data_IF_965812173105
#
_entry.id   IF_965812173105
#
_cell.length_a   1.000
_cell.length_b   1.000
_cell.length_c   1.000
_cell.angle_alpha   90.00
_cell.angle_beta   90.00
_cell.angle_gamma   90.00
#
_symmetry.space_group_name_H-M   'P 1'
#
loop_
_entity.id
_entity.type
_entity.pdbx_description
1 polymer ?
#
# COMPACT_ATOMS: atom_id res chain seq x y z
N UNK A 1 -24.15 7.15 -7.57
CA UNK A 1 -24.71 7.21 -8.76
C UNK A 1 -25.39 7.50 -9.33
N UNK A 2 -25.60 7.04 -10.96
CA UNK A 2 -27.30 7.77 -11.86
C UNK A 2 -28.23 6.96 -11.05
N UNK A 3 -28.41 5.99 -10.16
CA UNK A 3 -29.78 5.86 -9.60
C UNK A 3 -30.38 6.51 -8.78
N UNK A 4 -29.60 7.54 -8.41
CA UNK A 4 -30.23 8.62 -7.53
C UNK A 4 -30.83 9.89 -7.74
N UNK A 5 -31.71 10.64 -7.81
CA UNK A 5 -31.64 11.81 -8.02
C UNK A 5 -30.93 12.99 -7.88
N UNK A 6 -30.59 13.47 -8.67
CA UNK A 6 -29.39 14.92 -8.40
C UNK A 6 -30.47 15.79 -7.28
N UNK A 7 -29.85 16.68 -7.01
CA UNK A 7 -29.97 17.74 -5.81
C UNK A 7 -30.58 18.78 -6.57
N UNK A 8 -30.62 20.17 -5.81
CA UNK A 8 -31.54 21.56 -6.58
C UNK A 8 -30.53 22.08 -7.85
N UNK A 9 -28.93 21.70 -7.45
CA UNK A 9 -28.01 22.01 -8.08
C UNK A 9 -27.66 21.32 -9.38
N UNK A 10 -28.34 20.21 -9.28
CA UNK A 10 -27.66 19.10 -10.53
C UNK A 10 -27.12 18.31 -9.89
N UNK A 11 -26.16 17.99 -8.74
CA UNK A 11 -25.61 17.82 -8.14
C UNK A 11 -25.81 16.05 -7.75
N UNK A 12 -25.14 15.19 -7.39
CA UNK A 12 -24.90 13.85 -6.51
C UNK A 12 -24.31 14.06 -5.70
N UNK A 13 -24.40 13.12 -4.67
CA UNK A 13 -23.82 12.85 -3.77
C UNK A 13 -22.01 13.25 -3.50
N UNK A 14 -21.70 12.39 -4.83
CA UNK A 14 -20.05 12.45 -5.47
C UNK A 14 -19.37 13.89 -5.51
N UNK A 15 -20.45 14.54 -6.02
CA UNK A 15 -19.78 15.97 -6.38
C UNK A 15 -20.19 16.63 -5.18
N UNK A 16 -21.40 16.88 -4.34
CA UNK A 16 -21.84 17.46 -3.72
C UNK A 16 -20.51 17.41 -2.39
N UNK A 17 -20.23 16.19 -2.00
CA UNK A 17 -18.74 16.00 -1.31
C UNK A 17 -17.74 16.84 -1.66
N UNK A 18 -17.10 16.63 -3.10
CA UNK A 18 -16.11 17.18 -3.04
C UNK A 18 -16.26 18.34 -2.84
N UNK A 19 -17.39 19.43 -3.14
CA UNK A 19 -17.53 21.03 -2.97
C UNK A 19 -17.71 21.15 -1.76
N UNK A 20 -17.77 19.96 -1.10
CA UNK A 20 -18.08 20.35 0.88
C UNK A 20 -16.66 19.89 1.35
N UNK A 21 -16.03 19.24 1.23
CA UNK A 21 -14.53 18.72 1.52
C UNK A 21 -13.55 20.03 1.16
N UNK A 22 -13.77 20.40 -0.52
CA UNK A 22 -12.84 21.53 -0.78
C UNK A 22 -13.27 22.58 -0.10
N UNK A 23 -14.56 23.19 0.08
CA UNK A 23 -14.75 24.37 0.86
C UNK A 23 -14.39 24.14 2.37
N UNK A 24 -14.32 23.21 3.25
CA UNK A 24 -13.72 22.80 4.56
C UNK A 24 -12.57 23.06 4.69
N UNK A 25 -11.67 22.60 3.80
CA UNK A 25 -9.89 21.69 4.10
C UNK A 25 -9.10 22.62 3.14
N UNK A 26 -9.18 22.03 1.72
CA UNK A 26 -8.41 22.72 0.08
C UNK A 26 -8.99 24.01 -0.15
N UNK A 27 -9.73 24.61 -0.13
CA UNK A 27 -10.06 26.08 -1.02
C UNK A 27 -9.30 26.79 -0.46
N UNK A 28 -8.33 27.97 -0.99
CA UNK A 28 -7.20 28.29 -0.75
C UNK A 28 -6.16 28.13 0.40
N UNK A 29 -6.54 26.64 0.74
CA UNK A 29 -5.19 26.19 1.48
C UNK A 29 -4.06 25.84 0.51
N UNK A 30 -2.81 25.92 1.09
CA UNK A 30 -1.45 25.96 0.31
C UNK A 30 -0.70 24.31 1.26
N UNK A 31 -0.71 24.15 2.01
CA UNK A 31 -0.62 23.06 2.75
C UNK A 31 -0.59 21.35 2.12
N UNK A 32 -1.13 21.37 1.47
CA UNK A 32 -1.65 20.19 0.64
C UNK A 32 -1.28 20.36 -0.32
N UNK A 33 -0.51 18.98 -0.90
CA UNK A 33 -0.02 18.68 -2.23
C UNK A 33 -1.08 17.13 -2.33
N UNK A 34 -1.85 16.59 -2.19
CA UNK A 34 -3.05 15.90 -1.89
C UNK A 34 -4.24 15.93 -1.12
N UNK A 35 -4.98 15.41 -1.65
CA UNK A 35 -6.06 14.81 -1.40
C UNK A 35 -6.54 13.47 -0.91
N UNK A 36 -6.72 13.29 0.30
CA UNK A 36 -6.56 11.86 0.65
C UNK A 36 -8.11 10.92 0.63
N UNK A 37 -8.64 10.26 0.10
CA UNK A 37 -10.19 9.23 0.06
C UNK A 37 -9.86 7.76 0.54
N UNK A 38 -10.54 8.00 1.79
CA UNK A 38 -10.89 6.60 2.23
C UNK A 38 -11.90 5.70 1.70
N UNK A 39 -11.37 4.36 1.92
CA UNK A 39 -12.68 3.23 1.13
C UNK A 39 -12.75 3.43 -0.08
N UNK A 40 -11.38 3.29 -0.93
CA UNK A 40 -11.43 3.08 -2.31
C UNK A 40 -11.46 1.67 -2.30
N UNK A 41 -12.74 1.14 -2.42
CA UNK A 41 -13.35 -0.39 -2.65
C UNK A 41 -13.79 -0.47 -4.63
N UNK A 42 -13.53 -1.91 -4.21
CA UNK A 42 -13.83 -2.26 -5.73
C UNK A 42 -15.29 -2.78 -5.65
N UNK A 43 -16.30 -2.26 -4.70
CA UNK A 43 -17.49 -2.71 -4.86
C UNK A 43 -18.27 -2.17 -3.00
N UNK A 44 -19.13 -1.84 -3.13
CA UNK A 44 -19.85 -1.85 -1.88
C UNK A 44 -19.60 -3.13 -0.57
N UNK A 45 -19.25 -2.63 0.62
CA UNK A 45 -18.85 -3.82 1.72
C UNK A 45 -20.60 -4.35 2.43
N UNK A 46 -21.19 -3.39 2.18
CA UNK A 46 -22.87 -3.26 3.03
C UNK A 46 -22.92 -4.76 2.88
N UNK A 47 -24.51 -5.10 2.97
CA UNK A 47 -25.15 -6.58 2.57
C UNK A 47 -25.86 -5.90 1.87
N UNK A 48 -26.73 -7.08 1.30
CA UNK A 48 -27.88 -6.47 0.16
C UNK A 48 -28.86 -5.41 0.52
N UNK A 49 -28.84 -4.61 -0.22
CA UNK A 49 -29.45 -3.35 -0.32
C UNK A 49 -30.14 -2.95 -1.12
N UNK A 50 -31.08 -2.11 -1.27
CA UNK A 50 -31.60 -1.37 -2.52
C UNK A 50 -31.20 -0.48 -3.17
N UNK A 51 -29.83 -0.72 -3.73
CA UNK A 51 -28.91 0.37 -4.78
C UNK A 51 -29.34 0.80 -5.43
N UNK A 52 -30.59 0.41 -6.72
CA UNK A 52 -31.20 0.79 -7.57
C UNK A 52 -32.36 1.51 -7.40
N UNK A 53 -32.51 1.70 -6.13
CA UNK A 53 -33.81 2.25 -5.48
C UNK A 53 -35.20 1.57 -6.25
N UNK A 54 -35.32 0.76 -6.76
CA UNK A 54 -36.00 -0.13 -7.40
C UNK A 54 -37.45 -0.98 -7.00
N UNK A 55 -37.06 -0.79 -5.38
CA UNK A 55 -37.82 -1.71 -4.52
C UNK A 55 -37.52 -3.40 -4.32
N UNK A 56 -36.45 -3.88 -4.64
CA UNK A 56 -35.40 -4.74 -4.44
C UNK A 56 -33.80 -4.53 -3.90
N UNK A 57 -34.06 -5.21 -3.17
CA UNK A 57 -32.00 -5.41 -2.48
C UNK A 57 -31.28 -6.18 -3.74
N UNK A 58 -29.97 -5.54 -4.23
CA UNK A 58 -29.03 -6.18 -4.55
C UNK A 58 -28.00 -6.48 -3.86
N UNK A 59 -26.93 -7.62 -4.59
CA UNK A 59 -26.24 -7.42 -3.74
C UNK A 59 -24.50 -6.90 -4.08
N UNK A 60 -23.86 -6.58 -3.30
CA UNK A 60 -22.55 -5.76 -3.50
C UNK A 60 -21.73 -5.86 -4.46
N UNK A 61 -21.47 -7.64 -4.68
CA UNK A 61 -20.90 -8.66 -5.81
C UNK A 61 -22.11 -8.41 -7.05
N UNK A 62 -22.89 -7.91 -7.10
CA UNK A 62 -23.68 -7.54 -8.91
C UNK A 62 -23.05 -6.58 -9.75
N UNK A 63 -22.61 -7.45 -10.65
CA UNK A 63 -21.44 -6.90 -11.27
C UNK A 63 -22.12 -5.20 -11.58
N UNK A 64 -22.94 -4.72 -11.66
CA UNK A 64 -23.51 -3.28 -12.13
C UNK A 64 -23.82 -2.56 -10.74
N UNK A 65 -23.93 -3.56 -9.75
CA UNK A 65 -23.69 -2.73 -8.44
C UNK A 65 -22.23 -1.86 -7.64
N UNK A 66 -21.47 -3.40 -8.40
CA UNK A 66 -20.29 -2.55 -8.21
C UNK A 66 -19.38 -1.85 -9.37
N UNK A 67 -19.84 -2.06 -10.52
CA UNK A 67 -19.65 -0.71 -11.66
C UNK A 67 -20.05 0.59 -10.67
N UNK A 68 -21.46 0.18 -11.08
CA UNK A 68 -22.08 2.19 -10.43
C UNK A 68 -21.08 2.54 -9.08
N UNK A 69 -20.97 1.85 -8.10
CA UNK A 69 -20.17 2.59 -6.36
C UNK A 69 -18.73 2.97 -7.05
N UNK A 70 -17.88 2.45 -8.11
CA UNK A 70 -16.97 2.77 -8.28
C UNK A 70 -17.07 3.93 -9.65
N UNK A 71 -17.82 3.93 -10.17
CA UNK A 71 -18.38 5.42 -10.96
C UNK A 71 -19.05 6.25 -10.07
N UNK A 72 -18.87 6.22 -8.62
CA UNK A 72 -19.83 7.08 -7.79
C UNK A 72 -18.42 7.75 -7.37
N UNK A 73 -17.10 6.75 -6.97
CA UNK A 73 -16.28 6.79 -6.57
C UNK A 73 -15.22 7.95 -7.57
N UNK A 74 -15.45 7.67 -8.93
CA UNK A 74 -14.61 8.43 -9.77
C UNK A 74 -15.16 10.08 -10.13
N UNK A 75 -16.04 9.45 -9.99
CA UNK A 75 -17.39 11.12 -10.28
C UNK A 75 -16.82 12.24 -8.69
N UNK A 76 -16.58 11.80 -7.88
CA UNK A 76 -15.64 12.47 -6.81
C UNK A 76 -14.55 13.21 -7.32
N UNK A 77 -13.58 12.25 -7.51
CA UNK A 77 -12.41 12.63 -7.74
C UNK A 77 -12.20 13.44 -8.92
N UNK A 78 -13.25 13.47 -10.45
CA UNK A 78 -13.41 14.12 -11.66
C UNK A 78 -13.90 15.45 -10.83
N UNK A 79 -14.67 15.66 -9.79
CA UNK A 79 -15.20 16.86 -8.87
C UNK A 79 -13.94 17.69 -8.29
N UNK A 80 -12.74 16.82 -7.49
CA UNK A 80 -11.78 17.35 -7.11
C UNK A 80 -11.08 17.97 -7.86
N UNK A 81 -11.13 16.82 -8.72
CA UNK A 81 -9.63 17.79 -10.15
C UNK A 81 -10.06 18.63 -10.56
N UNK A 82 -11.61 19.48 -10.37
CA UNK A 82 -12.16 20.56 -11.15
C UNK A 82 -11.81 21.53 -10.47
N UNK A 83 -12.32 21.49 -8.81
CA UNK A 83 -11.95 22.37 -7.64
C UNK A 83 -10.34 22.18 -7.62
N UNK A 84 -9.87 21.99 -7.99
CA UNK A 84 -8.26 21.78 -7.46
C UNK A 84 -6.99 20.97 -8.15
N UNK A 85 -7.35 21.38 -9.60
CA UNK A 85 -6.36 20.78 -10.64
C UNK A 85 -5.17 20.24 -10.66
N UNK A 86 -4.22 21.06 -9.40
CA UNK A 86 -3.35 20.22 -9.25
C UNK A 86 -2.61 19.59 -8.18
N UNK A 87 -3.90 19.48 -6.94
CA UNK A 87 -3.81 18.47 -6.46
C UNK A 87 -3.65 17.17 -6.59
N UNK A 88 -2.83 16.46 -6.09
CA UNK A 88 -2.84 14.81 -6.46
C UNK A 88 -3.79 13.63 -5.45
N UNK A 89 -4.13 13.10 -5.94
CA UNK A 89 -5.36 12.16 -5.50
C UNK A 89 -5.05 10.89 -5.02
N UNK A 90 -4.93 10.54 -3.51
CA UNK A 90 -4.63 9.38 -2.48
C UNK A 90 -5.46 8.48 -2.14
N UNK A 91 -6.08 7.45 -2.44
CA UNK A 91 -6.61 6.62 -2.40
C UNK A 91 -6.24 5.41 -1.32
N UNK A 92 -7.38 5.26 -0.22
CA UNK A 92 -6.86 4.03 0.62
C UNK A 92 -7.44 2.40 -0.53
N UNK A 93 -6.77 1.55 -1.07
CA UNK A 93 -7.03 1.15 -1.62
C UNK A 93 -7.40 -0.42 -1.50
N UNK A 94 -8.28 -0.97 -1.73
CA UNK A 94 -8.75 -2.50 -1.47
C UNK A 94 -8.39 -3.86 -3.19
N UNK A 95 -8.13 -2.56 -4.00
CA UNK A 95 -8.46 -3.67 -5.32
C UNK A 95 -6.95 -2.83 -6.10
N UNK A 96 -6.80 -3.73 -7.19
CA UNK A 96 -5.65 -2.81 -7.94
C UNK A 96 -5.57 -2.05 -9.17
N UNK A 97 -6.96 -1.56 -8.79
CA UNK A 97 -7.46 -0.35 -9.34
C UNK A 97 -7.77 -0.37 -10.96
N UNK A 98 -7.49 -1.57 -11.24
CA UNK A 98 -7.85 -2.18 -12.97
C UNK A 98 -8.97 -2.01 -13.53
N UNK A 99 -9.88 -1.72 -13.04
CA UNK A 99 -10.89 -1.15 -13.69
C UNK A 99 -11.12 -0.30 -14.37
N UNK A 100 -12.10 -0.11 -15.57
CA UNK A 100 -12.39 0.77 -16.09
C UNK A 100 -12.04 2.07 -15.67
N UNK A 101 -13.03 2.10 -14.61
CA UNK A 101 -13.86 3.14 -13.76
C UNK A 101 -12.46 4.01 -12.78
N UNK A 102 -11.45 2.79 -12.14
CA UNK A 102 -10.49 3.20 -11.74
C UNK A 102 -9.63 3.75 -12.49
N UNK A 103 -8.65 3.01 -13.30
CA UNK A 103 -7.58 2.89 -14.03
C UNK A 103 -7.56 4.50 -14.48
N UNK A 104 -6.17 4.63 -13.76
CA UNK A 104 -5.33 6.07 -14.20
C UNK A 104 -6.11 7.45 -13.60
N UNK A 105 -7.23 7.58 -12.45
CA UNK A 105 -7.77 8.42 -11.65
C UNK A 105 -6.97 8.73 -10.54
N UNK A 106 -6.16 7.67 -9.66
CA UNK A 106 -5.29 8.29 -8.50
C UNK A 106 -3.96 8.61 -8.93
N UNK A 107 -3.16 9.40 -7.96
CA UNK A 107 -1.73 9.19 -8.63
C UNK A 107 -0.98 8.36 -7.41
N UNK A 108 -1.75 8.75 -6.37
CA UNK A 108 -0.94 7.52 -4.92
C UNK A 108 -2.00 6.91 -4.73
N UNK A 109 -1.49 5.89 -3.67
CA UNK A 109 -2.54 4.87 -3.33
C UNK A 109 -1.89 4.21 -1.91
N UNK A 110 -2.26 4.34 -1.14
CA UNK A 110 -2.19 3.57 0.52
C UNK A 110 -2.49 1.93 0.40
N UNK A 111 -2.01 1.12 0.56
CA UNK A 111 -2.34 -0.68 0.52
C UNK A 111 -1.97 -0.72 1.97
N UNK A 112 -3.72 -0.61 2.46
CA UNK A 112 -3.37 -0.75 3.78
C UNK A 112 -3.10 -1.75 4.72
N UNK A 113 -2.49 -2.40 5.92
CA UNK A 113 -2.19 -3.13 6.70
C UNK A 113 -1.97 -4.83 5.54
N UNK A 114 -1.42 -4.53 4.49
CA UNK A 114 -1.14 -5.39 3.53
C UNK A 114 -0.49 -6.87 4.60
N UNK A 115 0.36 -6.84 5.34
CA UNK A 115 0.91 -7.65 6.37
C UNK A 115 -0.20 -7.29 7.89
N UNK A 116 0.14 -8.57 8.73
CA UNK A 116 0.05 -8.18 9.77
C UNK A 116 -0.72 -8.41 10.72
N UNK A 117 -2.16 -8.14 9.76
CA UNK A 117 -3.23 -8.60 10.45
C UNK A 117 -3.69 -9.72 10.62
N UNK A 118 -5.05 -10.64 10.79
CA UNK A 118 -5.77 -11.11 10.49
C UNK A 118 -6.43 -11.24 8.85
N UNK A 119 -6.63 -10.06 8.54
CA UNK A 119 -7.62 -9.99 7.66
C UNK A 119 -6.54 -9.14 6.38
N UNK A 120 -5.21 -9.17 6.96
CA UNK A 120 -4.03 -8.55 5.33
C UNK A 120 -4.34 -9.46 4.64
N UNK A 121 -3.73 -8.76 3.75
CA UNK A 121 -4.00 -10.04 2.09
C UNK A 121 -2.66 -11.02 2.19
N UNK A 122 -1.52 -10.12 2.88
CA UNK A 122 -0.56 -11.70 3.08
C UNK A 122 -0.88 -12.76 3.36
N UNK A 123 -1.96 -12.59 4.50
CA UNK A 123 -1.85 -13.64 5.87
C UNK A 123 -3.39 -14.71 5.27
N UNK A 124 -3.92 -14.36 4.82
CA UNK A 124 -5.05 -15.38 4.03
C UNK A 124 -4.96 -15.90 2.35
N UNK A 125 -4.36 -14.78 1.83
CA UNK A 125 -3.81 -14.71 0.37
C UNK A 125 -2.19 -15.45 0.14
N UNK A 126 -1.25 -14.52 0.76
CA UNK A 126 -0.35 -15.16 0.95
C UNK A 126 0.73 -14.02 0.05
N UNK A 127 2.10 -14.53 0.30
CA UNK A 127 3.03 -13.28 -0.45
C UNK A 127 2.66 -13.13 -1.80
N UNK A 128 2.69 -13.93 -2.66
CA UNK A 128 2.25 -13.30 -4.00
C UNK A 128 1.35 -13.13 -4.42
N UNK A 129 0.25 -12.85 -3.70
CA UNK A 129 -1.18 -12.36 -4.12
C UNK A 129 -1.12 -10.99 -3.59
N UNK A 130 -0.48 -10.69 -2.88
CA UNK A 130 0.13 -9.24 -2.33
C UNK A 130 0.99 -8.77 -2.94
N UNK A 131 1.72 -9.00 -3.07
CA UNK A 131 2.49 -8.17 -4.39
C UNK A 131 2.28 -8.23 -5.26
N UNK A 132 1.42 -8.92 -5.99
CA UNK A 132 0.43 -8.46 -7.60
C UNK A 132 -0.34 -7.40 -7.08
N UNK A 133 -0.79 -7.54 -5.76
CA UNK A 133 -2.24 -6.24 -5.47
C UNK A 133 -1.20 -4.87 -5.85
N UNK A 134 -0.07 -4.82 -4.76
CA UNK A 134 1.15 -3.83 -4.39
C UNK A 134 1.27 -3.46 -5.98
N UNK A 135 2.36 -4.11 -6.93
CA UNK A 135 2.57 -3.76 -8.40
C UNK A 135 1.47 -3.74 -9.71
N UNK A 136 0.35 -3.94 -8.98
CA UNK A 136 -0.96 -3.85 -9.81
C UNK A 136 -1.49 -2.62 -9.56
N UNK A 137 -1.39 -2.01 -8.48
CA UNK A 137 -2.03 -0.69 -8.08
C UNK A 137 -1.00 0.45 -8.92
N UNK A 138 0.55 -0.37 -8.42
CA UNK A 138 1.04 0.74 -8.97
C UNK A 138 1.17 0.98 -10.06
N UNK A 139 0.80 0.06 -11.28
CA UNK A 139 0.68 -0.11 -12.77
C UNK A 139 -0.52 1.12 -12.87
N UNK A 140 -1.24 0.64 -12.59
CA UNK A 140 -2.91 1.47 -12.46
C UNK A 140 -2.92 2.59 -12.97
N UNK A 141 -2.25 3.37 -11.39
CA UNK A 141 -1.84 5.02 -10.80
C UNK A 141 -1.84 5.88 -12.26
N UNK A 142 -1.84 6.68 -12.18
CA UNK A 142 -1.46 7.99 -12.99
C UNK A 142 -0.21 8.33 -12.67
N UNK A 143 0.77 9.40 -13.52
CA UNK A 143 2.02 9.81 -12.86
C UNK A 143 1.68 11.17 -11.72
N UNK A 144 2.39 11.16 -11.06
CA UNK A 144 3.62 10.77 -10.26
C UNK A 144 3.08 9.22 -9.45
N UNK A 145 3.60 7.58 -10.05
CA UNK A 145 2.88 7.07 -9.36
C UNK A 145 3.41 6.34 -8.10
N UNK A 146 2.83 6.08 -7.22
CA UNK A 146 3.18 6.67 -5.52
C UNK A 146 2.50 5.56 -4.82
N UNK A 147 3.10 4.29 -5.07
CA UNK A 147 2.08 3.52 -3.91
C UNK A 147 2.92 3.16 -2.78
N UNK A 148 2.08 3.92 -1.35
CA UNK A 148 2.28 3.14 0.17
C UNK A 148 2.36 1.75 0.78
N UNK A 149 3.32 0.74 0.30
CA UNK A 149 2.91 -0.30 1.32
C UNK A 149 2.41 -0.31 2.91
N UNK A 150 1.87 -0.89 3.29
CA UNK A 150 2.04 -0.23 4.82
C UNK A 150 1.71 -1.62 5.33
N UNK A 151 1.95 -1.95 6.81
CA UNK A 151 1.79 -3.30 7.55
C UNK A 151 1.34 -2.43 8.65
N UNK A 152 0.66 -3.63 9.88
CA UNK A 152 -0.09 -2.91 11.10
C UNK A 152 0.46 -3.56 11.82
N UNK A 153 1.10 -3.91 13.20
CA UNK A 153 1.66 -4.89 14.35
C UNK A 153 2.36 -4.57 15.46
N UNK A 154 2.54 -4.71 16.14
CA UNK A 154 3.16 -4.04 17.46
C UNK A 154 4.53 -3.56 17.39
N UNK A 155 4.52 -2.18 18.59
CA UNK A 155 5.87 -1.56 17.92
C UNK A 155 7.42 -2.46 18.03
N UNK A 156 7.01 -3.64 19.18
CA UNK A 156 8.36 -4.11 18.56
C UNK A 156 8.42 -5.35 18.35
N UNK A 157 7.43 -5.42 17.16
CA UNK A 157 7.46 -6.56 16.17
C UNK A 157 8.26 -6.37 14.96
N UNK A 158 9.55 -6.28 15.52
CA UNK A 158 11.12 -6.08 14.42
C UNK A 158 11.27 -6.79 13.30
N UNK A 159 10.43 -8.56 13.05
CA UNK A 159 10.73 -9.27 12.51
C UNK A 159 9.18 -8.87 11.37
N UNK A 160 8.32 -8.28 11.73
CA UNK A 160 6.92 -8.27 10.86
C UNK A 160 7.49 -6.65 9.95
N UNK A 161 8.08 -5.99 11.00
CA UNK A 161 8.65 -4.68 10.40
C UNK A 161 9.66 -4.49 9.17
N UNK A 162 10.22 -5.62 9.47
CA UNK A 162 11.22 -6.06 8.11
C UNK A 162 11.52 -6.66 7.36
N UNK A 163 10.11 -7.71 7.50
CA UNK A 163 9.31 -8.59 6.43
C UNK A 163 8.69 -7.37 5.70
N UNK A 164 8.13 -6.91 5.92
CA UNK A 164 6.78 -6.06 5.24
C UNK A 164 8.18 -4.86 4.55
N UNK A 165 9.10 -3.86 5.10
CA UNK A 165 9.43 -3.06 4.37
C UNK A 165 10.65 -3.80 2.91
N UNK A 166 10.96 -5.06 3.44
CA UNK A 166 11.89 -5.55 2.83
C UNK A 166 10.80 -6.19 1.34
N UNK A 167 9.37 -6.57 2.20
CA UNK A 167 8.47 -6.59 0.48
C UNK A 167 8.25 -5.50 -0.33
N UNK A 168 8.16 -4.32 0.53
CA UNK A 168 7.99 -3.21 0.08
C UNK A 168 8.80 -2.93 -1.29
N UNK A 169 10.07 -2.50 -0.74
CA UNK A 169 11.69 -2.55 -1.36
C UNK A 169 11.86 -3.91 -2.29
N UNK A 170 10.80 -5.02 -2.63
CA UNK A 170 11.30 -5.95 -3.75
C UNK A 170 9.96 -4.91 -5.17
N UNK A 171 9.39 -3.63 -4.54
CA UNK A 171 8.70 -3.09 -5.58
C UNK A 171 9.72 -1.65 -5.35
N UNK A 172 9.08 -0.26 -5.87
CA UNK A 172 9.29 0.77 -5.63
C UNK A 172 8.87 2.15 -5.22
N UNK A 173 7.56 1.58 -4.06
CA UNK A 173 7.12 2.19 -3.32
C UNK A 173 7.40 2.42 -1.99
N UNK A 174 6.98 3.35 -1.24
CA UNK A 174 7.07 3.76 -0.24
C UNK A 174 6.32 2.96 1.05
N UNK A 175 7.05 3.32 2.16
CA UNK A 175 6.60 2.10 3.08
C UNK A 175 6.18 2.44 4.49
N UNK A 176 5.06 2.26 5.18
CA UNK A 176 4.38 2.72 6.58
C UNK A 176 3.98 1.58 7.89
N UNK A 177 4.57 1.62 8.71
CA UNK A 177 4.28 1.19 9.66
C UNK A 177 3.24 1.25 10.61
N UNK A 178 2.08 0.82 10.82
CA UNK A 178 1.71 1.19 11.93
C UNK A 178 1.75 0.22 13.29
N UNK A 179 2.13 0.74 14.25
CA UNK A 179 2.58 0.08 15.22
C UNK A 179 0.84 -0.09 16.43
N UNK A 180 -0.08 -0.32 15.73
CA UNK A 180 -1.62 -0.46 15.97
C UNK A 180 -2.09 0.52 17.33
N UNK A 181 -1.62 1.38 17.16
CA UNK A 181 -1.81 2.97 17.64
C UNK A 181 -3.06 3.63 16.96
N UNK A 182 -2.95 5.06 17.07
CA UNK A 182 -4.04 6.00 16.83
C UNK A 182 -3.74 6.56 15.83
N UNK A 183 -2.98 6.32 15.10
CA UNK A 183 -2.62 7.11 13.60
C UNK A 183 -2.01 8.55 13.74
N UNK A 184 -1.83 9.27 14.96
CA UNK A 184 -1.39 10.32 15.34
C UNK A 184 0.00 10.50 15.19
N UNK A 185 1.46 9.65 14.83
CA UNK A 185 2.42 9.49 14.65
C UNK A 185 2.76 8.31 13.68
N UNK A 186 3.80 8.70 13.48
CA UNK A 186 4.58 7.72 12.25
C UNK A 186 5.61 6.99 13.55
N UNK A 187 5.79 5.47 13.09
CA UNK A 187 6.52 5.17 14.26
C UNK A 187 7.56 4.93 13.36
N UNK A 188 9.21 4.65 13.87
CA UNK A 188 10.21 5.34 13.08
C UNK A 188 11.06 3.90 13.84
N UNK A 189 11.64 3.37 12.61
CA UNK A 189 12.66 2.46 12.83
C UNK A 189 14.23 2.79 12.39
N UNK A 190 14.69 2.09 13.25
CA UNK A 190 16.50 2.22 12.61
C UNK A 190 16.44 1.97 10.90
N UNK A 191 15.58 0.69 10.20
CA UNK A 191 16.03 0.29 9.17
C UNK A 191 15.34 1.78 8.41
N UNK A 192 14.82 2.15 8.67
CA UNK A 192 14.48 4.11 8.28
C UNK A 192 15.56 5.22 7.63
N UNK A 193 16.51 4.77 8.47
CA UNK A 193 18.34 5.73 8.48
C UNK A 193 18.76 5.14 7.48
N UNK A 194 18.95 4.24 6.70
CA UNK A 194 19.79 3.46 5.81
C UNK A 194 19.58 3.85 5.24
N UNK A 195 20.60 4.54 4.01
CA UNK A 195 20.53 4.91 2.57
C UNK A 195 21.03 4.10 1.92
N UNK A 196 20.04 3.50 0.81
CA UNK A 196 20.27 1.95 0.02
C UNK A 196 20.72 2.80 -1.04
N UNK A 197 20.81 3.70 -1.53
CA UNK A 197 20.57 3.85 -3.04
C UNK A 197 19.59 3.51 -3.82
N UNK A 198 19.61 3.91 -4.78
CA UNK A 198 19.23 3.19 -6.09
C UNK A 198 18.95 2.07 -6.28
N UNK A 199 17.70 1.21 -6.71
CA UNK A 199 17.83 0.08 -7.25
C UNK A 199 18.54 -0.17 -8.30
N UNK A 200 19.47 -1.40 -8.00
CA UNK A 200 20.22 -1.93 -9.16
C UNK A 200 19.26 -2.94 -10.27
N UNK A 201 18.08 -3.14 -10.07
CA UNK A 201 16.94 -4.46 -10.93
C UNK A 201 16.06 -3.47 -10.36
N UNK A 202 15.32 -3.88 -11.45
CA UNK A 202 13.49 -3.74 -11.41
C UNK A 202 12.83 -4.41 -10.81
N UNK A 203 11.42 -4.11 -10.40
CA UNK A 203 10.63 -5.28 -8.98
C UNK A 203 10.89 -6.68 -9.36
N UNK A 204 11.34 -6.88 -7.85
CA UNK A 204 11.28 -8.49 -7.71
C UNK A 204 10.17 -9.54 -7.60
N UNK A 205 10.38 -10.52 -8.55
CA UNK A 205 8.65 -11.27 -8.53
C UNK A 205 9.06 -12.58 -8.33
N UNK A 206 10.15 -13.21 -8.65
CA UNK A 206 11.15 -14.35 -8.41
C UNK A 206 12.21 -14.79 -7.13
N UNK A 207 12.09 -16.18 -6.49
CA UNK A 207 13.04 -16.50 -5.37
C UNK A 207 14.03 -16.33 -5.68
N UNK A 208 15.19 -15.87 -5.23
CA UNK A 208 16.80 -15.83 -5.40
C UNK A 208 17.63 -17.50 -4.75
N UNK A 209 17.06 -17.57 -3.75
CA UNK A 209 17.78 -18.96 -2.91
C UNK A 209 16.89 -19.18 -1.89
N UNK A 210 16.98 -20.43 -2.00
CA UNK A 210 16.18 -21.37 -1.23
C UNK A 210 14.99 -20.98 -0.48
N UNK A 211 14.11 -20.33 -1.65
CA UNK A 211 12.73 -19.80 -1.67
C UNK A 211 12.69 -18.22 -0.87
N UNK A 212 14.02 -17.34 -0.75
CA UNK A 212 13.87 -16.12 -0.23
C UNK A 212 14.73 -15.08 -1.20
N UNK A 213 13.94 -13.88 -1.16
CA UNK A 213 13.80 -12.94 -2.48
C UNK A 213 15.32 -12.15 -1.70
N UNK A 214 15.75 -11.44 -2.83
CA UNK A 214 16.71 -10.59 -3.02
C UNK A 214 16.52 -9.37 -3.81
N UNK A 215 16.60 -8.80 -3.51
CA UNK A 215 16.82 -6.87 -4.42
C UNK A 215 18.27 -6.41 -3.98
N UNK A 216 19.08 -6.06 -5.14
CA UNK A 216 20.08 -5.16 -4.74
C UNK A 216 20.14 -3.75 -4.67
N UNK A 217 20.55 -2.62 -4.12
CA UNK A 217 20.62 -1.33 -4.09
C UNK A 217 21.88 -1.08 -4.31
N UNK A 218 22.48 0.04 -4.72
CA UNK A 218 23.90 0.47 -4.77
C UNK A 218 24.48 0.72 -3.70
N UNK A 219 24.25 0.75 -2.41
CA UNK A 219 24.50 1.18 -1.47
C UNK A 219 24.46 -0.41 -0.47
N UNK A 220 23.94 -1.22 -0.63
CA UNK A 220 23.13 -2.72 -0.32
C UNK A 220 22.47 -3.62 -0.62
N UNK A 221 21.70 -4.45 0.04
CA UNK A 221 20.97 -5.44 -0.52
C UNK A 221 19.72 -5.44 0.26
N UNK A 222 18.72 -6.06 0.14
CA UNK A 222 17.69 -6.39 1.09
C UNK A 222 17.16 -7.40 0.40
N UNK A 223 16.53 -8.86 1.84
CA UNK A 223 16.29 -9.93 1.71
C UNK A 223 15.14 -10.25 2.34
N UNK A 224 14.03 -11.19 1.72
CA UNK A 224 13.10 -11.40 2.53
C UNK A 224 12.42 -13.10 2.04
N UNK A 225 12.25 -13.65 3.75
CA UNK A 225 11.99 -15.15 3.86
C UNK A 225 10.40 -14.88 3.99
N UNK A 226 9.66 -15.21 2.82
CA UNK A 226 8.04 -15.58 3.05
C UNK A 226 7.96 -16.49 4.35
N UNK A 227 6.77 -16.31 4.86
CA UNK A 227 5.43 -16.79 6.03
C UNK A 227 5.52 -18.22 5.06
N UNK A 228 6.14 -19.17 5.93
CA UNK A 228 6.12 -20.93 5.63
C UNK A 228 6.85 -20.88 4.90
N UNK A 229 7.96 -20.76 4.97
CA UNK A 229 9.45 -21.12 3.77
C UNK A 229 9.99 -21.83 5.03
N UNK A 230 10.00 -21.74 6.08
CA UNK A 230 10.74 -22.36 7.28
C UNK A 230 12.11 -21.04 7.48
N UNK A 231 12.82 -21.65 8.79
CA UNK A 231 14.38 -20.67 8.27
C UNK A 231 14.84 -21.38 7.13
N UNK A 232 15.81 -20.01 6.61
CA UNK A 232 16.37 -20.17 5.81
C UNK A 232 17.74 -19.79 5.98
N UNK A 233 18.93 -20.38 5.12
CA UNK A 233 20.64 -19.73 5.12
C UNK A 233 20.96 -19.48 4.18
N UNK A 234 21.05 -18.01 3.65
CA UNK A 234 21.30 -17.82 2.34
C UNK A 234 22.52 -17.53 1.88
N UNK A 235 23.79 -17.97 0.90
CA UNK A 235 25.00 -17.21 0.97
C UNK A 235 24.73 -15.60 0.06
N UNK A 236 25.82 -14.97 0.49
CA UNK A 236 25.52 -13.38 0.23
C UNK A 236 26.25 -13.17 -1.45
N UNK A 237 27.36 -13.67 -1.37
CA UNK A 237 28.19 -14.00 -2.64
C UNK A 237 29.35 -12.28 -2.51
N UNK A 238 29.55 -11.82 -1.55
CA UNK A 238 30.40 -11.02 -0.79
C UNK A 238 30.12 -10.89 0.50
N UNK A 239 31.16 -9.61 0.91
CA UNK A 239 30.71 -9.21 2.61
C UNK A 239 29.65 -8.30 2.13
N UNK A 240 28.99 -8.19 3.30
CA UNK A 240 27.92 -7.06 3.61
C UNK A 240 28.43 -7.03 4.99
N UNK A 241 27.24 -5.53 5.82
CA UNK A 241 27.56 -5.17 6.84
C UNK A 241 25.80 -5.61 7.69
N UNK A 242 25.46 -6.15 8.36
CA UNK A 242 24.01 -6.18 9.14
C UNK A 242 24.20 -4.27 9.38
N UNK A 243 22.91 -3.62 9.53
CA UNK A 243 22.92 -2.66 9.88
C UNK A 243 22.69 -2.42 11.78
N UNK A 244 23.58 -1.30 12.04
CA UNK A 244 23.88 -1.18 13.65
C UNK A 244 22.60 -0.53 13.84
N UNK A 245 21.66 -1.21 14.98
CA UNK A 245 20.36 -0.78 15.33
C UNK A 245 20.63 -0.27 16.75
N UNK A 246 19.53 0.17 17.29
CA UNK A 246 19.33 0.02 18.92
C UNK A 246 18.13 -0.43 19.58
N UNK A 247 17.11 -0.65 18.37
CA UNK A 247 15.95 -1.62 18.54
C UNK A 247 16.08 -2.85 18.40
N UNK A 248 16.52 -3.83 17.89
CA UNK A 248 16.88 -4.99 18.18
C UNK A 248 18.40 -5.62 17.08
N UNK A 249 19.08 -5.35 18.78
CA UNK A 249 20.34 -5.12 18.26
C UNK A 249 21.04 -6.64 18.67
N UNK A 250 20.00 -7.71 18.34
CA UNK A 250 20.58 -9.56 18.16
C UNK A 250 20.27 -9.35 16.77
N UNK A 251 19.44 -8.84 15.93
CA UNK A 251 19.48 -8.99 14.30
C UNK A 251 20.48 -7.84 13.83
N UNK A 252 20.19 -6.89 14.21
CA UNK A 252 20.88 -5.33 14.12
C UNK A 252 22.27 -5.19 14.22
N UNK A 253 23.42 -5.62 14.08
CA UNK A 253 24.27 -5.80 15.31
C UNK A 253 25.61 -4.94 14.90
N UNK A 254 25.50 -4.63 13.56
CA UNK A 254 26.49 -3.89 12.57
C UNK A 254 27.53 -5.05 11.94
N UNK A 255 27.62 -6.55 12.72
CA UNK A 255 28.63 -7.48 11.85
C UNK A 255 28.32 -7.42 10.58
N UNK A 256 29.95 -7.76 9.87
CA UNK A 256 30.49 -8.35 8.60
C UNK A 256 29.83 -9.56 8.74
N UNK A 257 29.16 -9.74 7.25
CA UNK A 257 28.27 -11.15 6.91
C UNK A 257 28.49 -11.56 5.85
N UNK A 258 28.77 -13.19 5.34
CA UNK A 258 28.73 -13.64 4.01
C UNK A 258 28.07 -14.17 3.97
N UNK A 259 26.74 -14.62 4.93
CA UNK A 259 25.82 -15.64 4.49
C UNK A 259 24.80 -15.08 6.08
N UNK A 260 23.78 -15.26 5.79
CA UNK A 260 22.53 -15.20 7.06
C UNK A 260 21.41 -16.14 6.82
N UNK A 261 21.00 -16.33 8.17
CA UNK A 261 19.95 -17.52 8.29
C UNK A 261 19.02 -16.28 8.38
N UNK A 262 17.61 -16.47 7.96
CA UNK A 262 16.42 -15.71 8.26
C UNK A 262 15.26 -16.81 8.85
N UNK A 263 14.72 -16.08 9.91
CA UNK A 263 13.31 -16.66 10.38
C UNK A 263 12.19 -16.76 8.84
N UNK A 264 11.17 -17.61 9.12
CA UNK A 264 10.13 -17.35 8.01
C UNK A 264 9.39 -16.18 8.62
N UNK A 265 8.70 -15.31 7.61
CA UNK A 265 8.21 -14.03 7.85
C UNK A 265 9.44 -13.22 8.25
N UNK A 266 10.28 -12.82 8.04
CA UNK A 266 11.19 -11.94 8.25
C UNK A 266 12.20 -11.16 6.88
N UNK A 267 12.95 -9.95 7.57
CA UNK A 267 13.45 -9.44 6.67
C UNK A 267 15.07 -9.25 6.94
N UNK A 268 15.62 -8.81 5.90
CA UNK A 268 16.87 -8.02 6.27
C UNK A 268 17.41 -7.11 5.38
N UNK A 269 17.91 -5.89 5.64
CA UNK A 269 18.53 -4.61 5.47
C UNK A 269 19.95 -5.01 5.51
N UNK A 270 20.98 -4.74 4.52
CA UNK A 270 21.96 -5.10 4.27
C UNK A 270 23.23 -3.93 3.82
N UNK A 271 23.75 -3.53 4.69
CA UNK A 271 24.92 -2.49 3.81
C UNK A 271 26.39 -2.96 3.09
N UNK A 272 26.94 -2.14 2.16
CA UNK A 272 27.89 -2.84 1.61
C UNK A 272 29.32 -2.42 2.60
#
# INVERSE_FOLDING_TARGET
TSWAAPDANGQRYPQWAADWFDSQYFAGSSVFDFWYFDNVMVQPRDPPASWKLNGANQNSTDADVAAAFRAGEAAEWAEARKLEPNMLLLGNVDSDLSSVEYKGQLNLALLECLTGQSWSLETWGGWTQMMSRYLGVTANLAPPKVAVFSACGGATDYALLRYSLASALMGDGYFAYSNNGNYRSASWYDEYNVNLGAALQPAVTAAWQNGVYRRDFQNGIVLVNLRGNGRQTVRLGGTFHKILGTQDPRTNNGQAVTSVTLNAADGLVLTR
#
